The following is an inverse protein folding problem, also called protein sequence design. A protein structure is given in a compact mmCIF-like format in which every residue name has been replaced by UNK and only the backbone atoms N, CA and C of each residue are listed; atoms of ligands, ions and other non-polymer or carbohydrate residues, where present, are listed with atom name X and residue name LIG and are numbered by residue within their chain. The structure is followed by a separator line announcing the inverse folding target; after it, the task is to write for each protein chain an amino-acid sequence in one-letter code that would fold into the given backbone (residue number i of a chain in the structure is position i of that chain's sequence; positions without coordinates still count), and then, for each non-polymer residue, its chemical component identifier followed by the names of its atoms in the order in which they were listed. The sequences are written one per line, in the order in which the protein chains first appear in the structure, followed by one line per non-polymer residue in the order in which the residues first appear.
data_IF_946079612392
#
_entry.id   IF_946079612392
#
_cell.length_a   1.000
_cell.length_b   1.000
_cell.length_c   1.000
_cell.angle_alpha   90.00
_cell.angle_beta   90.00
_cell.angle_gamma   90.00
#
_symmetry.space_group_name_H-M   'P 1'
#
loop_
_entity.id
_entity.type
_entity.pdbx_description
1 polymer ?
#
# COMPACT_ATOMS: atom_id res chain seq x y z
N UNK A 1 -4.08 -11.43 11.64
CA UNK A 1 -3.37 -12.09 11.10
C UNK A 1 -3.19 -12.96 12.26
N UNK A 2 -3.02 -12.98 13.40
CA UNK A 2 -3.51 -13.86 14.21
C UNK A 2 -4.27 -14.44 14.25
N UNK A 3 -5.87 -13.95 14.09
CA UNK A 3 -6.86 -14.73 14.32
C UNK A 3 -7.40 -16.11 12.83
N UNK A 4 -6.76 -15.17 11.82
CA UNK A 4 -6.39 -15.96 10.44
C UNK A 4 -6.13 -17.21 10.44
N UNK A 5 -5.06 -17.49 11.08
CA UNK A 5 -4.01 -18.74 11.21
C UNK A 5 -5.18 -19.80 12.18
N UNK A 6 -6.12 -19.58 12.88
CA UNK A 6 -7.41 -20.13 13.67
C UNK A 6 -8.77 -20.96 12.78
N UNK A 7 -8.50 -19.95 11.91
CA UNK A 7 -9.82 -20.52 10.75
C UNK A 7 -9.24 -21.42 9.83
N UNK A 8 -9.10 -22.66 9.61
CA UNK A 8 -8.03 -23.61 8.98
C UNK A 8 -8.91 -23.28 7.50
N UNK A 9 -7.84 -22.93 6.53
CA UNK A 9 -7.93 -22.59 4.64
C UNK A 9 -8.10 -24.21 4.92
N UNK A 10 -9.55 -24.85 4.07
CA UNK A 10 -8.79 -26.43 3.84
C UNK A 10 -7.50 -27.05 3.69
N UNK A 11 -7.02 -26.03 2.35
CA UNK A 11 -6.03 -27.14 1.39
C UNK A 11 -4.51 -26.61 1.83
N UNK A 12 -4.60 -25.64 3.03
CA UNK A 12 -2.72 -25.83 4.32
C UNK A 12 -2.87 -26.76 5.02
N UNK A 13 -4.16 -27.53 5.19
CA UNK A 13 -4.24 -28.76 6.42
C UNK A 13 -3.82 -29.89 6.22
N UNK A 14 -3.24 -30.23 4.40
CA UNK A 14 -2.40 -31.56 4.15
C UNK A 14 -1.29 -31.30 3.61
N UNK A 15 -0.38 -30.07 4.03
CA UNK A 15 0.88 -29.70 3.46
C UNK A 15 1.67 -30.34 5.49
N UNK A 16 0.80 -30.24 6.56
CA UNK A 16 1.48 -29.97 8.03
C UNK A 16 1.71 -31.54 8.14
N UNK A 17 1.50 -32.26 7.85
CA UNK A 17 1.99 -33.80 8.18
C UNK A 17 3.59 -34.18 7.38
N UNK A 18 3.92 -33.38 6.49
CA UNK A 18 4.73 -33.69 5.91
C UNK A 18 6.21 -32.98 6.72
N UNK A 19 6.26 -32.18 7.82
CA UNK A 19 6.98 -31.01 8.31
C UNK A 19 7.51 -32.43 10.04
N UNK A 20 7.19 -33.05 9.70
CA UNK A 20 7.53 -33.63 11.55
C UNK A 20 8.85 -35.08 11.56
N UNK A 21 9.60 -34.39 10.57
CA UNK A 21 10.80 -35.24 10.45
C UNK A 21 11.97 -34.18 10.52
N UNK A 22 12.92 -34.09 12.08
CA UNK A 22 14.03 -33.49 12.18
C UNK A 22 14.93 -33.20 10.68
N UNK A 23 14.52 -32.40 9.72
CA UNK A 23 15.54 -32.65 8.79
C UNK A 23 15.60 -30.87 9.04
N UNK A 24 17.07 -30.72 9.31
CA UNK A 24 17.60 -29.10 9.58
C UNK A 24 17.49 -28.71 8.47
N UNK A 25 16.56 -27.59 7.45
CA UNK A 25 16.23 -27.03 6.23
C UNK A 25 17.91 -26.93 6.31
N UNK A 26 18.45 -27.00 5.46
CA UNK A 26 19.78 -26.91 4.32
C UNK A 26 19.33 -25.16 3.69
N UNK A 27 20.38 -24.80 4.92
CA UNK A 27 20.14 -23.03 4.37
C UNK A 27 20.29 -22.95 2.81
N UNK A 28 19.94 -21.99 2.39
CA UNK A 28 20.40 -21.50 0.92
C UNK A 28 21.15 -20.38 1.09
N UNK A 29 22.15 -20.68 0.49
CA UNK A 29 24.00 -19.81 0.59
C UNK A 29 23.39 -18.47 -0.31
N UNK A 30 23.14 -17.56 -0.05
CA UNK A 30 22.67 -16.30 0.14
C UNK A 30 22.25 -15.04 1.30
N UNK A 31 23.14 -14.09 0.80
CA UNK A 31 23.19 -12.95 1.58
C UNK A 31 21.69 -11.96 0.96
N UNK A 32 21.16 -11.99 2.26
CA UNK A 32 19.59 -10.80 2.26
C UNK A 32 20.35 -9.17 3.41
N UNK A 33 20.08 -8.36 2.58
CA UNK A 33 20.07 -6.88 3.65
C UNK A 33 18.79 -6.64 3.60
N UNK A 34 18.24 -6.31 4.77
CA UNK A 34 16.92 -5.96 5.37
C UNK A 34 17.64 -3.94 5.38
N UNK A 35 17.79 -3.35 4.78
CA UNK A 35 17.22 -1.93 4.51
C UNK A 35 16.94 -1.28 4.95
N UNK A 36 17.05 -0.64 6.61
CA UNK A 36 15.51 -0.08 7.32
C UNK A 36 15.58 1.73 7.23
N UNK A 37 14.68 2.28 7.80
CA UNK A 37 14.49 3.47 7.36
C UNK A 37 15.70 3.89 8.78
N UNK A 38 16.88 4.98 8.90
CA UNK A 38 17.55 5.55 9.86
C UNK A 38 16.57 6.21 10.87
N UNK A 39 17.10 5.56 12.20
CA UNK A 39 16.25 6.66 13.31
C UNK A 39 16.52 8.02 13.23
N UNK A 40 16.14 9.02 12.62
CA UNK A 40 16.05 9.94 12.03
C UNK A 40 15.38 10.90 13.36
N UNK A 41 16.13 11.49 14.90
CA UNK A 41 15.48 11.74 15.92
C UNK A 41 13.92 12.80 15.41
N UNK A 42 13.66 13.47 16.52
CA UNK A 42 11.92 13.72 16.10
C UNK A 42 11.78 14.50 14.84
N UNK A 43 10.72 13.75 14.47
CA UNK A 43 9.63 13.75 13.22
C UNK A 43 9.87 15.44 12.60
N UNK A 44 11.11 15.66 11.79
CA UNK A 44 10.90 16.49 11.03
C UNK A 44 9.64 15.86 9.88
N UNK A 45 9.16 17.37 9.24
CA UNK A 45 7.94 16.99 8.11
C UNK A 45 8.45 16.60 6.74
N UNK A 46 9.72 16.48 6.79
CA UNK A 46 10.10 15.87 5.54
C UNK A 46 10.46 13.97 5.51
N UNK A 47 10.22 13.33 6.78
CA UNK A 47 10.31 12.12 6.98
C UNK A 47 9.40 11.40 6.68
N UNK A 48 7.96 12.21 6.79
CA UNK A 48 6.58 10.67 6.37
C UNK A 48 6.69 10.45 4.76
N UNK A 49 7.22 10.25 4.08
CA UNK A 49 7.28 10.24 2.84
C UNK A 49 9.05 9.15 2.15
N UNK A 50 9.51 9.27 3.11
CA UNK A 50 11.20 8.34 2.89
C UNK A 50 10.70 6.76 2.91
N UNK A 51 9.31 6.34 3.22
CA UNK A 51 9.12 5.21 2.77
C UNK A 51 8.17 4.08 4.27
N UNK A 52 7.88 3.09 4.32
CA UNK A 52 7.26 2.74 5.08
C UNK A 52 7.87 2.03 6.48
N UNK A 53 7.60 2.25 7.53
CA UNK A 53 8.62 1.28 9.00
C UNK A 53 8.07 0.12 8.64
N UNK A 54 9.37 -0.92 8.70
CA UNK A 54 9.01 -2.69 8.63
C UNK A 54 9.31 -3.18 10.18
N UNK A 55 8.86 -4.43 10.06
CA UNK A 55 9.40 -4.94 11.64
C UNK A 55 10.60 -5.60 11.45
N UNK A 56 11.56 -4.86 11.39
CA UNK A 56 12.62 -5.73 10.43
C UNK A 56 13.39 -6.57 11.46
N UNK A 57 13.28 -6.99 12.64
CA UNK A 57 13.61 -7.82 13.67
C UNK A 57 12.82 -9.66 13.38
N UNK A 58 10.96 -8.94 12.81
CA UNK A 58 10.57 -10.50 12.62
C UNK A 58 10.61 -10.93 11.24
N UNK A 59 11.80 -9.76 9.84
CA UNK A 59 11.44 -10.08 8.71
C UNK A 59 13.19 -10.92 8.94
N UNK A 60 13.74 -10.76 10.15
CA UNK A 60 15.59 -10.80 10.17
C UNK A 60 15.11 -12.46 10.48
N UNK A 61 13.90 -12.50 11.46
CA UNK A 61 13.87 -14.06 12.08
C UNK A 61 13.63 -14.99 11.03
N UNK A 62 12.53 -14.48 10.47
CA UNK A 62 12.01 -15.49 9.29
C UNK A 62 12.94 -15.69 8.38
N UNK A 63 13.74 -14.12 7.73
CA UNK A 63 14.41 -14.86 6.53
C UNK A 63 15.31 -16.15 6.92
N UNK A 64 16.27 -15.51 8.33
CA UNK A 64 17.38 -16.74 8.64
C UNK A 64 17.08 -18.25 8.86
N UNK A 65 16.08 -18.30 8.45
CA UNK A 65 15.53 -19.83 9.26
C UNK A 65 15.71 -20.08 7.22
N UNK A 66 15.49 -19.62 6.17
CA UNK A 66 15.82 -20.18 5.10
C UNK A 66 17.41 -19.91 4.28
N UNK A 67 17.63 -18.60 4.88
CA UNK A 67 19.02 -17.94 4.42
C UNK A 67 20.24 -18.13 5.04
N UNK A 68 21.60 -18.40 4.55
CA UNK A 68 22.60 -18.25 5.47
C UNK A 68 22.95 -16.87 6.34
N UNK A 69 23.11 -15.73 5.41
CA UNK A 69 23.65 -15.03 5.54
C UNK A 69 22.49 -13.65 5.66
N UNK A 70 21.91 -12.76 6.68
CA UNK A 70 20.53 -12.15 7.03
C UNK A 70 21.25 -10.81 7.53
N UNK A 71 21.45 -9.87 7.57
CA UNK A 71 21.64 -8.58 7.85
C UNK A 71 20.83 -7.35 7.72
N UNK A 72 20.18 -6.79 9.45
CA UNK A 72 19.88 -5.42 9.29
C UNK A 72 20.90 -4.44 9.08
N UNK A 73 20.61 -3.27 7.78
CA UNK A 73 21.85 -2.11 7.48
C UNK A 73 20.81 -0.76 7.87
N UNK A 74 21.37 -0.10 8.42
CA UNK A 74 21.20 0.72 8.58
C UNK A 74 21.71 1.50 7.53
N UNK A 75 21.39 2.80 6.68
CA UNK A 75 21.50 4.07 5.71
C UNK A 75 21.75 5.31 6.15
N UNK A 76 22.44 5.80 6.79
CA UNK A 76 22.89 6.94 7.48
C UNK A 76 23.77 8.02 6.36
N UNK A 77 24.11 8.15 5.08
CA UNK A 77 24.91 8.30 4.70
C UNK A 77 25.40 8.02 2.98
N UNK A 78 25.49 8.51 2.33
CA UNK A 78 26.14 8.06 0.64
C UNK A 78 26.90 7.02 0.71
N UNK A 79 27.91 7.11 1.75
CA UNK A 79 29.00 5.73 1.74
C UNK A 79 28.33 4.71 2.75
N UNK A 80 27.38 4.77 3.16
CA UNK A 80 26.97 3.34 3.81
C UNK A 80 25.53 2.87 2.16
N UNK A 81 25.39 3.54 1.63
CA UNK A 81 25.07 3.09 0.33
C UNK A 81 26.40 2.25 -0.63
N UNK A 82 27.37 2.93 -1.20
CA UNK A 82 28.28 2.78 -1.49
C UNK A 82 28.79 1.13 -0.94
N UNK A 83 28.97 1.61 0.70
CA UNK A 83 29.42 -0.10 0.85
C UNK A 83 28.01 -1.04 0.77
N UNK A 84 26.86 -0.91 0.71
CA UNK A 84 25.90 -1.89 0.39
C UNK A 84 26.19 -2.34 -0.97
N UNK A 85 26.27 -1.74 -1.97
CA UNK A 85 26.58 -2.17 -2.92
C UNK A 85 28.09 -2.75 -3.07
N UNK A 86 28.81 -2.06 -2.71
CA UNK A 86 30.04 -3.02 -2.89
C UNK A 86 29.89 -4.34 -1.82
N UNK A 87 29.30 -4.57 -0.97
CA UNK A 87 28.71 -5.70 -0.77
C UNK A 87 28.02 -7.16 -1.38
N UNK A 88 27.29 -6.29 -2.72
CA UNK A 88 26.93 -7.25 -3.29
C UNK A 88 25.98 -8.18 -2.98
N UNK A 89 25.21 -7.60 -1.85
CA UNK A 89 23.99 -8.80 -1.51
C UNK A 89 22.88 -9.51 -2.93
N UNK A 90 22.72 -10.71 -2.59
CA UNK A 90 21.73 -11.10 -2.94
C UNK A 90 20.75 -10.91 -3.48
N UNK A 91 20.05 -10.39 -2.58
CA UNK A 91 18.95 -9.28 -2.71
C UNK A 91 18.58 -9.05 -1.31
N UNK A 92 18.10 -6.97 -1.77
CA UNK A 92 17.78 -6.37 -0.81
C UNK A 92 16.44 -6.49 -0.51
N UNK A 93 15.76 -6.12 1.01
CA UNK A 93 14.58 -6.26 1.31
C UNK A 93 14.48 -5.15 2.02
N UNK A 94 13.73 -3.83 1.53
CA UNK A 94 13.18 -2.78 2.23
C UNK A 94 11.89 -1.85 2.44
N UNK A 95 11.79 -1.21 3.01
CA UNK A 95 10.38 -0.68 3.45
C UNK A 95 10.77 1.27 2.67
N UNK A 96 12.05 1.66 2.29
CA UNK A 96 12.78 2.65 2.33
C UNK A 96 12.53 3.05 0.95
N UNK A 97 11.74 3.98 0.45
CA UNK A 97 11.93 4.46 -0.73
C UNK A 97 13.16 5.41 -1.03
N UNK A 98 13.33 6.63 -0.37
CA UNK A 98 14.58 6.97 -1.29
C UNK A 98 14.76 7.79 0.56
N UNK A 99 16.63 8.17 0.54
CA UNK A 99 17.17 8.82 1.41
C UNK A 99 17.19 10.38 0.71
N UNK A 100 17.50 11.36 1.60
CA UNK A 100 17.75 12.86 1.36
C UNK A 100 19.38 12.85 1.92
N UNK A 101 20.02 13.37 0.80
CA UNK A 101 21.57 13.43 1.42
C UNK A 101 21.88 14.45 0.25
N UNK A 102 22.87 15.48 0.73
CA UNK A 102 23.23 16.16 -0.17
C UNK A 102 22.57 17.17 -1.06
N UNK A 103 21.06 17.92 -0.17
CA UNK A 103 20.20 18.57 -0.44
C UNK A 103 19.68 17.73 -1.61
N UNK A 104 19.78 16.05 -1.86
CA UNK A 104 19.14 15.27 -3.37
C UNK A 104 18.22 14.34 -2.62
N UNK A 105 16.99 13.69 -3.51
CA UNK A 105 16.69 12.56 -3.30
C UNK A 105 17.59 11.51 -3.52
N UNK A 106 17.86 10.47 -3.26
CA UNK A 106 18.43 8.87 -4.15
C UNK A 106 17.62 8.01 -3.32
N UNK A 107 16.94 7.74 -4.76
CA UNK A 107 15.71 6.58 -4.79
C UNK A 107 16.45 5.23 -4.46
N UNK A 108 16.41 4.59 -3.29
CA UNK A 108 16.88 3.21 -3.15
C UNK A 108 16.85 2.33 -4.04
N UNK A 109 15.35 2.17 -4.68
CA UNK A 109 15.33 1.18 -6.31
C UNK A 109 15.93 1.40 -7.72
N UNK A 110 16.28 2.79 -7.76
CA UNK A 110 16.94 3.38 -8.80
C UNK A 110 18.57 3.30 -8.43
N UNK A 111 19.03 3.32 -7.80
CA UNK A 111 20.24 3.14 -6.99
C UNK A 111 21.03 1.94 -7.23
N UNK A 112 19.94 0.80 -6.60
CA UNK A 112 19.87 -0.73 -6.50
C UNK A 112 19.98 -1.44 -7.93
N UNK A 113 19.38 -0.65 -8.98
CA UNK A 113 19.11 -0.91 -10.36
C UNK A 113 20.87 -0.50 -10.91
N UNK A 114 20.56 0.99 -10.90
CA UNK A 114 22.37 0.99 -11.32
C UNK A 114 23.93 0.03 -11.17
N UNK A 115 23.25 -0.73 -9.98
CA UNK A 115 24.49 -1.79 -9.56
C UNK A 115 23.92 -2.64 -9.58
N UNK A 116 22.75 -3.22 -10.34
CA UNK A 116 22.35 -4.79 -10.85
C UNK A 116 22.04 -5.58 -9.66
N UNK A 117 21.69 -4.79 -8.63
CA UNK A 117 21.64 -5.30 -7.47
C UNK A 117 19.85 -5.65 -6.79
N UNK A 118 19.42 -7.19 -7.17
CA UNK A 118 17.99 -7.47 -7.16
C UNK A 118 17.73 -6.64 -5.78
N UNK A 119 16.28 -6.39 -5.12
CA UNK A 119 15.51 -5.86 -4.59
C UNK A 119 13.88 -6.46 -4.61
N UNK A 120 13.46 -6.27 -3.50
CA UNK A 120 11.76 -6.85 -3.09
C UNK A 120 11.50 -5.51 -2.80
N UNK A 121 10.88 -4.56 -4.23
CA UNK A 121 9.93 -3.97 -4.28
C UNK A 121 9.39 -3.27 -5.87
N UNK A 122 8.41 -2.62 -6.07
CA UNK A 122 8.25 -1.76 -7.19
C UNK A 122 9.28 -0.82 -7.38
N UNK A 123 9.54 -0.49 -8.81
CA UNK A 123 10.33 0.70 -9.52
C UNK A 123 9.79 2.00 -8.89
N UNK A 124 10.63 2.76 -9.11
CA UNK A 124 10.35 4.36 -8.77
C UNK A 124 8.99 4.78 -9.18
N UNK A 125 9.12 4.55 -10.36
CA UNK A 125 7.92 5.05 -11.49
C UNK A 125 6.59 4.26 -11.06
N UNK A 126 6.20 3.39 -10.32
CA UNK A 126 5.48 2.53 -10.19
C UNK A 126 5.40 3.32 -8.54
N UNK A 127 6.03 3.38 -7.73
CA UNK A 127 5.59 4.08 -6.50
C UNK A 127 5.24 5.45 -6.53
N UNK A 128 5.93 6.53 -7.93
CA UNK A 128 5.35 7.77 -8.06
C UNK A 128 3.61 7.53 -8.45
N UNK A 129 3.39 6.86 -9.39
CA UNK A 129 1.89 6.26 -9.86
C UNK A 129 1.39 6.04 -8.77
N UNK A 130 1.56 4.98 -7.47
CA UNK A 130 1.14 4.61 -6.30
C UNK A 130 0.50 6.22 -5.42
N UNK A 131 1.66 6.79 -5.62
CA UNK A 131 1.75 7.95 -4.51
C UNK A 131 0.63 9.09 -5.05
N UNK A 132 0.90 9.07 -6.54
CA UNK A 132 -0.73 10.18 -7.03
C UNK A 132 -1.52 9.58 -7.17
N UNK A 133 -2.89 9.75 -6.33
CA UNK A 133 -3.91 8.99 -6.64
C UNK A 133 -4.72 9.35 -8.06
N UNK A 134 -4.93 11.24 -8.33
CA UNK A 134 -5.21 11.21 -9.59
C UNK A 134 -4.96 10.43 -11.11
N UNK A 135 -3.07 10.37 -10.71
CA UNK A 135 -1.98 9.73 -12.00
C UNK A 135 -2.75 8.38 -11.85
N UNK A 136 -2.66 7.93 -10.45
CA UNK A 136 -3.17 6.13 -10.69
C UNK A 136 -4.94 5.62 -10.95
N UNK A 137 -5.42 6.74 -10.79
CA UNK A 137 -6.70 6.60 -11.79
C UNK A 137 -7.12 7.23 -13.04
N UNK A 138 -6.42 7.70 -13.41
CA UNK A 138 -5.86 8.13 -14.84
C UNK A 138 -5.02 6.84 -15.78
N UNK A 139 -3.98 6.49 -15.02
CA UNK A 139 -3.72 4.89 -15.69
C UNK A 139 -4.97 4.21 -15.38
N UNK A 140 -5.97 3.69 -14.75
CA UNK A 140 -7.10 2.65 -14.55
C UNK A 140 -8.04 2.92 -15.50
N UNK A 141 -8.09 3.69 -15.73
CA UNK A 141 -8.94 4.24 -16.84
C UNK A 141 -8.33 4.23 -18.10
N UNK A 142 -7.08 4.38 -18.11
CA UNK A 142 -6.54 4.47 -19.99
C UNK A 142 -6.20 2.55 -20.09
N UNK A 143 -6.45 2.05 -19.20
CA UNK A 143 -6.41 0.47 -19.15
C UNK A 143 -7.83 -0.26 -19.20
N UNK A 144 -8.53 0.31 -18.98
CA UNK A 144 -10.41 0.05 -18.70
C UNK A 144 -10.29 -0.69 -17.61
N UNK A 145 -10.07 -0.25 -16.56
CA UNK A 145 -9.93 -0.83 -15.25
C UNK A 145 -10.70 -0.09 -14.10
N UNK A 146 -11.84 -0.25 -13.51
CA UNK A 146 -13.02 0.26 -13.28
C UNK A 146 -12.69 1.22 -11.76
N UNK A 147 -12.46 2.20 -11.62
CA UNK A 147 -12.27 3.18 -10.78
C UNK A 147 -13.75 3.91 -10.37
N UNK A 148 -14.03 4.37 -9.00
CA UNK A 148 -15.23 5.63 -8.85
C UNK A 148 -14.94 6.31 -10.01
N UNK A 149 -15.92 7.15 -10.64
CA UNK A 149 -16.16 8.59 -10.91
C UNK A 149 -15.24 9.79 -10.46
N UNK A 150 -14.57 10.33 -10.72
CA UNK A 150 -14.02 11.40 -9.75
C UNK A 150 -13.21 12.91 -10.68
N UNK A 151 -12.83 13.97 -10.36
CA UNK A 151 -12.54 15.02 -10.49
C UNK A 151 -11.46 15.09 -9.25
N UNK A 152 -10.54 16.54 -10.06
CA UNK A 152 -9.59 17.08 -8.82
C UNK A 152 -10.00 18.76 -8.88
N UNK A 153 -9.95 19.14 -7.65
CA UNK A 153 -10.50 20.40 -7.08
C UNK A 153 -9.24 21.32 -6.63
N UNK A 154 -9.67 22.59 -6.52
CA UNK A 154 -8.72 23.74 -5.81
C UNK A 154 -10.12 24.39 -4.79
N UNK A 155 -9.95 24.87 -3.55
CA UNK A 155 -11.01 26.44 -3.13
C UNK A 155 -11.47 26.98 -3.74
N UNK A 156 -12.78 26.87 -3.95
CA UNK A 156 -13.51 27.97 -4.95
C UNK A 156 -13.56 27.57 -6.71
N UNK A 157 -13.33 26.66 -6.97
CA UNK A 157 -13.14 26.28 -8.93
C UNK A 157 -14.69 26.11 -8.90
N UNK A 158 -15.58 25.48 -8.13
CA UNK A 158 -17.25 24.90 -8.01
C UNK A 158 -17.71 25.95 -6.90
N UNK A 159 -18.55 26.66 -7.54
CA UNK A 159 -18.95 27.75 -7.13
C UNK A 159 -21.12 27.64 -6.55
N UNK A 160 -21.35 26.60 -7.05
CA UNK A 160 -22.53 26.34 -7.23
C UNK A 160 -22.55 24.88 -7.44
N UNK A 161 -23.63 23.92 -6.44
CA UNK A 161 -23.64 22.45 -6.66
C UNK A 161 -23.93 21.82 -8.08
N UNK A 162 -24.83 22.53 -8.89
CA UNK A 162 -25.04 22.50 -10.55
C UNK A 162 -23.56 22.40 -11.33
N UNK A 163 -22.40 22.89 -10.74
CA UNK A 163 -21.57 22.84 -11.50
C UNK A 163 -20.67 21.50 -10.86
N UNK A 164 -20.72 20.96 -10.71
CA UNK A 164 -20.09 19.42 -9.80
C UNK A 164 -20.07 18.66 -10.77
N UNK A 165 -19.01 18.09 -11.63
CA UNK A 165 -19.59 17.19 -12.58
C UNK A 165 -20.03 15.47 -11.83
N UNK A 166 -20.32 15.24 -10.69
CA UNK A 166 -20.42 14.26 -10.25
C UNK A 166 -21.44 14.29 -9.22
N UNK A 167 -22.58 13.66 -8.85
CA UNK A 167 -23.91 13.68 -8.14
C UNK A 167 -23.31 13.45 -6.90
N UNK A 168 -23.85 14.00 -5.86
CA UNK A 168 -23.56 13.51 -4.20
C UNK A 168 -24.43 11.98 -4.04
N UNK A 169 -24.31 11.40 -3.21
CA UNK A 169 -22.74 11.20 -2.31
C UNK A 169 -21.54 11.80 -2.88
N UNK A 170 -20.63 12.35 -2.39
CA UNK A 170 -18.73 12.41 -2.79
C UNK A 170 -18.56 12.03 -1.33
N UNK A 171 -17.42 11.15 -2.26
CA UNK A 171 -16.02 11.29 -0.98
C UNK A 171 -14.70 12.43 -1.60
N UNK A 172 -14.21 12.79 -0.58
CA UNK A 172 -13.47 13.58 -0.89
C UNK A 172 -11.71 13.73 -0.09
N UNK A 173 -11.11 13.30 -0.75
CA UNK A 173 -9.73 13.15 0.20
C UNK A 173 -8.32 13.70 -0.34
N UNK A 174 -7.40 14.06 -0.18
CA UNK A 174 -6.09 14.39 -0.02
C UNK A 174 -5.88 13.81 -1.98
N UNK A 175 -4.66 14.70 -2.66
CA UNK A 175 -4.50 13.86 -4.08
C UNK A 175 -3.31 13.09 -3.57
N UNK A 176 -2.39 13.02 -3.12
CA UNK A 176 -1.25 13.31 -2.70
C UNK A 176 -1.28 12.26 -0.60
N UNK A 177 -0.59 11.54 -0.33
CA UNK A 177 -0.37 11.12 0.64
C UNK A 177 -0.94 9.46 0.77
N UNK A 178 -0.35 9.04 1.86
CA UNK A 178 -0.81 7.86 2.07
C UNK A 178 -1.68 7.97 3.68
N UNK A 179 -1.66 6.57 4.01
CA UNK A 179 -2.40 5.69 5.59
C UNK A 179 -3.26 6.66 5.46
N UNK A 180 -4.66 6.95 4.87
CA UNK A 180 -5.42 7.79 4.86
C UNK A 180 -5.44 9.31 5.95
N UNK A 181 -4.33 10.00 5.64
CA UNK A 181 -4.12 11.16 6.06
C UNK A 181 -5.14 11.87 5.09
N UNK A 182 -5.85 13.09 6.05
CA UNK A 182 -6.95 13.81 5.09
C UNK A 182 -8.19 13.05 5.36
N UNK A 183 -8.21 11.79 5.74
CA UNK A 183 -9.25 11.26 5.47
C UNK A 183 -10.03 10.97 6.89
N UNK A 184 -11.29 11.67 7.03
CA UNK A 184 -11.87 11.14 8.45
C UNK A 184 -13.81 10.83 8.00
N UNK A 185 -14.31 11.55 9.00
CA UNK A 185 -15.90 11.49 9.60
C UNK A 185 -16.18 12.78 8.46
N UNK A 186 -15.88 12.99 8.30
CA UNK A 186 -16.10 14.65 6.99
C UNK A 186 -15.88 14.22 5.51
N UNK A 187 -15.34 13.28 5.60
CA UNK A 187 -14.98 12.60 3.99
C UNK A 187 -16.09 12.52 2.90
N UNK A 188 -16.95 11.74 3.76
CA UNK A 188 -18.51 12.26 2.75
C UNK A 188 -19.59 12.74 2.89
N UNK A 189 -19.58 13.56 1.86
CA UNK A 189 -20.48 14.77 2.21
C UNK A 189 -21.73 14.47 1.15
N UNK A 190 -22.62 15.31 1.69
CA UNK A 190 -24.04 15.20 1.09
C UNK A 190 -24.76 16.19 0.47
N UNK A 191 -23.81 17.39 -0.02
CA UNK A 191 -24.24 18.98 -0.38
C UNK A 191 -22.94 19.31 -0.68
N UNK A 192 -23.45 20.67 -1.05
CA UNK A 192 -22.50 21.89 -1.51
C UNK A 192 -21.53 22.07 -0.91
N UNK A 193 -22.13 22.43 0.66
CA UNK A 193 -21.57 23.19 1.96
C UNK A 193 -20.50 22.12 2.62
N UNK A 194 -20.85 20.97 2.56
CA UNK A 194 -20.13 20.07 2.90
C UNK A 194 -19.05 19.74 2.15
N UNK A 195 -19.36 19.59 1.01
CA UNK A 195 -17.98 19.72 -0.17
C UNK A 195 -17.13 20.94 -0.15
N UNK A 196 -17.84 22.41 -0.22
CA UNK A 196 -16.40 23.34 0.09
C UNK A 196 -16.16 23.30 1.34
N UNK A 197 -16.69 22.55 2.79
CA UNK A 197 -15.82 22.96 3.62
C UNK A 197 -14.66 21.88 3.55
N UNK A 198 -14.99 20.73 3.16
CA UNK A 198 -13.93 19.57 3.20
C UNK A 198 -13.00 19.87 1.90
N UNK A 199 -12.97 20.74 1.43
CA UNK A 199 -12.09 21.03 -0.18
C UNK A 199 -11.39 21.83 0.75
N UNK A 200 -11.93 22.86 1.35
CA UNK A 200 -10.65 23.95 1.85
C UNK A 200 -9.93 23.23 3.39
N UNK A 201 -10.61 22.30 4.00
CA UNK A 201 -9.89 21.78 5.15
C UNK A 201 -8.94 21.13 4.54
N UNK A 202 -8.97 20.23 3.62
CA UNK A 202 -7.79 19.58 2.89
C UNK A 202 -6.99 20.89 2.52
N UNK A 203 -7.04 21.82 1.84
CA UNK A 203 -5.79 22.13 1.74
C UNK A 203 -5.21 23.18 2.23
N UNK A 204 -6.14 23.38 4.15
CA UNK A 204 -5.24 24.03 5.21
C UNK A 204 -4.06 23.16 5.16
N UNK A 205 -4.78 21.45 6.27
CA UNK A 205 -4.22 20.79 6.65
C UNK A 205 -3.04 20.13 5.86
N UNK A 206 -3.56 19.75 4.32
CA UNK A 206 -2.46 19.11 3.28
C UNK A 206 -2.00 19.90 2.81
N UNK A 207 -2.50 20.72 2.57
CA UNK A 207 -1.17 21.38 1.26
C UNK A 207 -1.71 20.62 0.00
N UNK A 208 -2.79 20.64 -0.23
CA UNK A 208 -3.29 19.22 -1.53
C UNK A 208 -4.31 19.84 -2.37
N UNK A 209 -4.37 19.40 -3.96
CA UNK A 209 -5.53 19.39 -3.87
C UNK A 209 -6.36 18.51 -3.72
N UNK A 210 -7.53 18.59 -3.61
CA UNK A 210 -9.03 17.55 -3.57
C UNK A 210 -9.20 16.34 -4.43
N UNK A 211 -9.07 15.36 -4.07
CA UNK A 211 -9.89 13.91 -5.11
C UNK A 211 -10.99 13.97 -4.65
N UNK A 212 -12.23 14.36 -5.25
CA UNK A 212 -13.74 14.08 -5.16
C UNK A 212 -13.88 13.27 -6.13
N UNK A 213 -14.56 11.60 -5.36
CA UNK A 213 -15.21 10.60 -6.24
C UNK A 213 -16.77 10.04 -5.90
N UNK A 214 -17.45 9.76 -6.82
CA UNK A 214 -18.68 9.12 -6.33
C UNK A 214 -18.24 8.22 -4.71
N UNK A 215 -19.23 8.51 -4.00
CA UNK A 215 -18.90 7.62 -2.68
C UNK A 215 -19.53 6.13 -3.18
N UNK A 216 -18.97 5.21 -2.63
CA UNK A 216 -19.12 3.98 -2.81
C UNK A 216 -19.80 3.36 -1.47
N UNK A 217 -20.34 2.45 -1.14
CA UNK A 217 -21.36 2.44 0.16
C UNK A 217 -20.81 0.93 0.17
N UNK A 218 -20.04 0.59 -0.28
CA UNK A 218 -20.56 -1.41 -0.40
C UNK A 218 -19.43 -1.77 0.36
N UNK A 219 -18.90 -2.88 0.41
CA UNK A 219 -18.06 -3.97 1.02
C UNK A 219 -16.67 -2.95 0.88
N UNK A 220 -15.36 -3.09 1.91
CA UNK A 220 -14.07 -2.89 1.47
C UNK A 220 -13.29 -4.03 1.42
N UNK A 221 -12.21 -4.07 0.94
CA UNK A 221 -11.36 -5.34 0.40
C UNK A 221 -9.65 -4.93 0.09
N UNK A 222 -9.28 -5.37 0.77
CA UNK A 222 -7.63 -5.49 0.55
C UNK A 222 -7.48 -6.62 0.21
N UNK A 223 -6.58 -6.89 -1.10
CA UNK A 223 -5.73 -7.73 -2.07
C UNK A 223 -4.10 -7.60 -1.95
N UNK A 224 -4.06 -8.64 -1.35
CA UNK A 224 -2.04 -9.22 -0.96
C UNK A 224 -2.34 -9.25 -2.75
N UNK A 225 -1.19 -8.55 -3.36
CA UNK A 225 -0.35 -9.40 -4.69
C UNK A 225 1.19 -9.93 -4.22
N UNK A 226 1.48 -10.75 -4.70
CA UNK A 226 2.97 -11.36 -4.92
C UNK A 226 3.52 -12.34 -6.17
N UNK A 227 4.59 -11.33 -6.87
CA UNK A 227 4.85 -12.94 -7.93
C UNK A 227 5.36 -13.90 -7.21
N UNK A 228 5.00 -14.97 -8.13
CA UNK A 228 5.76 -16.46 -7.63
C UNK A 228 6.67 -17.03 -8.43
N UNK A 229 7.77 -16.68 -7.16
CA UNK A 229 9.20 -17.00 -7.79
C UNK A 229 9.02 -18.78 -9.03
N UNK A 230 8.01 -19.48 -9.07
CA UNK A 230 8.04 -20.68 -9.65
C UNK A 230 8.14 -20.69 -11.24
N UNK A 231 7.18 -19.72 -11.48
CA UNK A 231 6.02 -19.46 -12.18
C UNK A 231 6.39 -18.11 -13.11
N UNK A 232 6.87 -17.13 -11.86
CA UNK A 232 6.45 -15.47 -12.35
C UNK A 232 5.42 -14.81 -12.65
N UNK A 233 3.70 -16.48 -12.06
CA UNK A 233 2.13 -15.20 -12.12
C UNK A 233 2.09 -14.74 -10.61
N UNK A 234 0.88 -13.91 -10.84
CA UNK A 234 1.04 -13.21 -10.07
C UNK A 234 -0.32 -13.51 -9.00
N UNK A 235 -0.28 -13.92 -7.88
CA UNK A 235 -1.19 -14.60 -7.52
C UNK A 235 -1.38 -13.66 -5.84
N UNK A 236 -2.95 -13.47 -5.77
CA UNK A 236 -3.86 -12.80 -5.24
C UNK A 236 -4.42 -13.43 -4.21
N UNK A 237 -4.40 -12.55 -3.08
CA UNK A 237 -5.02 -12.72 -1.87
C UNK A 237 -6.11 -11.76 -0.89
N UNK A 238 -7.43 -11.98 -1.55
CA UNK A 238 -8.40 -10.49 -1.52
C UNK A 238 -8.46 -11.33 0.23
N UNK A 239 -9.18 -10.20 0.77
CA UNK A 239 -9.62 -10.14 1.98
C UNK A 239 -10.73 -9.45 2.38
N UNK A 240 -11.95 -9.46 3.24
CA UNK A 240 -12.49 -8.04 3.68
C UNK A 240 -12.32 -7.66 5.02
N UNK A 241 -12.45 -6.19 4.74
CA UNK A 241 -12.13 -5.27 5.51
C UNK A 241 -13.94 -5.17 6.42
N UNK A 242 -13.48 -5.32 7.45
CA UNK A 242 -14.98 -4.68 8.76
C UNK A 242 -14.77 -4.11 9.74
N UNK A 243 -15.17 -2.76 9.07
CA UNK A 243 -15.21 -1.32 9.54
C UNK A 243 -16.45 -1.36 10.31
N UNK A 244 -16.60 -0.89 12.11
CA UNK A 244 -17.69 -0.26 12.51
C UNK A 244 -18.20 0.53 11.56
N UNK A 245 -19.87 0.76 11.79
CA UNK A 245 -20.18 1.88 11.29
C UNK A 245 -20.24 2.83 12.24
N UNK A 246 -20.18 3.93 11.80
CA UNK A 246 -19.88 5.49 12.41
C UNK A 246 -21.23 5.70 12.92
N UNK A 247 -21.35 6.80 14.27
CA UNK A 247 -22.96 7.30 14.00
C UNK A 247 -23.66 7.47 13.06
N UNK A 248 -23.10 7.77 12.25
CA UNK A 248 -23.86 8.38 10.70
C UNK A 248 -24.61 7.23 10.04
N UNK A 249 -23.67 5.82 10.76
CA UNK A 249 -23.83 5.05 9.86
C UNK A 249 -23.12 4.79 8.75
N UNK A 250 -22.21 4.80 8.24
CA UNK A 250 -21.03 4.71 7.64
C UNK A 250 -19.92 3.89 7.86
N UNK A 251 -19.50 3.33 6.95
CA UNK A 251 -17.96 2.36 7.78
C UNK A 251 -17.09 3.30 6.46
N UNK A 252 -15.97 3.90 7.49
CA UNK A 252 -14.72 4.88 6.68
C UNK A 252 -13.75 4.21 7.40
N UNK A 253 -13.09 3.25 6.79
CA UNK A 253 -11.39 3.54 7.15
C UNK A 253 -10.50 4.23 7.76
N UNK A 254 -10.46 5.25 8.32
CA UNK A 254 -10.19 6.59 8.59
C UNK A 254 -8.53 6.48 9.04
N UNK A 255 -8.40 7.60 9.52
CA UNK A 255 -6.71 7.60 10.12
C UNK A 255 -6.51 6.56 11.16
N UNK A 256 -7.94 7.33 11.92
CA UNK A 256 -8.11 6.72 13.35
C UNK A 256 -8.15 5.28 13.75
N UNK A 257 -9.21 5.03 13.03
CA UNK A 257 -9.62 3.29 12.57
C UNK A 257 -8.22 2.76 12.04
N UNK A 258 -7.53 3.14 11.78
CA UNK A 258 -6.28 2.69 11.06
C UNK A 258 -5.14 2.28 11.65
N UNK A 259 -4.83 3.77 12.70
CA UNK A 259 -4.01 3.95 13.99
C UNK A 259 -4.21 2.81 14.68
N UNK A 260 -5.14 2.89 15.25
CA UNK A 260 -6.03 1.99 16.53
C UNK A 260 -5.79 0.43 16.26
N UNK A 261 -6.00 0.51 15.25
CA UNK A 261 -6.14 -1.72 14.77
C UNK A 261 -7.72 -1.92 15.25
N UNK A 262 -8.80 -0.74 14.77
CA UNK A 262 -10.27 -1.28 15.12
C UNK A 262 -10.77 -1.93 14.27
N UNK A 263 -10.04 -2.24 12.70
CA UNK A 263 -10.99 -2.87 11.86
C UNK A 263 -10.44 -4.33 12.31
N UNK A 264 -11.82 -5.25 11.72
CA UNK A 264 -11.04 -6.76 11.70
C UNK A 264 -10.78 -7.00 10.17
N UNK A 265 -10.50 -8.59 10.03
CA UNK A 265 -10.14 -8.96 8.82
C UNK A 265 -10.94 -10.35 8.58
N UNK A 266 -11.57 -10.52 7.78
CA UNK A 266 -12.39 -12.29 7.37
C UNK A 266 -11.89 -12.67 5.75
N UNK A 267 -11.56 -13.60 5.55
CA UNK A 267 -11.30 -14.23 4.35
C UNK A 267 -12.35 -14.22 3.24
N UNK A 268 -12.70 -13.90 2.12
CA UNK A 268 -13.36 -13.96 1.20
C UNK A 268 -13.76 -14.97 0.79
N UNK A 269 -14.88 -15.72 1.09
CA UNK A 269 -15.53 -17.10 0.94
C UNK A 269 -16.05 -17.44 -0.17
N UNK A 270 -16.92 -15.99 -0.99
CA UNK A 270 -17.68 -16.14 -2.15
C UNK A 270 -16.64 -16.42 -3.22
N UNK A 271 -16.53 -17.06 -4.07
CA UNK A 271 -16.09 -17.51 -5.05
C UNK A 271 -16.00 -16.89 -6.37
N UNK A 272 -16.98 -16.33 -6.92
CA UNK A 272 -16.84 -14.86 -7.52
C UNK A 272 -16.52 -13.66 -7.29
N UNK A 273 -16.91 -13.34 -6.31
CA UNK A 273 -16.26 -12.45 -5.33
C UNK A 273 -14.89 -12.46 -5.58
N UNK A 274 -14.52 -13.36 -5.05
CA UNK A 274 -12.83 -13.67 -5.07
C UNK A 274 -12.18 -13.66 -6.08
N UNK A 275 -13.19 -14.34 -7.44
CA UNK A 275 -12.05 -14.42 -8.66
C UNK A 275 -12.09 -12.70 -8.92
N UNK A 276 -13.38 -11.60 -9.12
CA UNK A 276 -13.48 -10.48 -9.83
C UNK A 276 -12.61 -10.02 -8.93
N UNK A 277 -12.10 -9.85 -7.35
CA UNK A 277 -11.23 -9.26 -6.52
C UNK A 277 -10.22 -9.19 -7.04
N UNK A 278 -9.29 -10.44 -7.52
CA UNK A 278 -8.27 -11.02 -7.54
C UNK A 278 -7.71 -10.24 -9.26
N UNK A 279 -8.93 -10.69 -10.01
CA UNK A 279 -8.82 -10.19 -11.50
C UNK A 279 -8.43 -8.71 -11.32
N UNK A 280 -9.11 -7.94 -11.03
CA UNK A 280 -9.29 -6.58 -10.86
C UNK A 280 -7.66 -5.67 -10.03
N UNK A 281 -7.65 -6.38 -9.02
CA UNK A 281 -6.30 -6.23 -8.18
C UNK A 281 -4.78 -6.38 -9.12
N UNK A 282 -4.44 -8.06 -9.98
CA UNK A 282 -4.05 -7.85 -10.67
C UNK A 282 -3.57 -7.21 -11.77
N UNK A 283 -4.96 -6.73 -12.55
CA UNK A 283 -4.53 -5.80 -13.35
C UNK A 283 -4.15 -4.47 -12.82
N UNK A 284 -4.84 -4.13 -11.58
CA UNK A 284 -4.20 -2.92 -11.50
C UNK A 284 -3.15 -2.85 -10.91
N UNK A 285 -2.53 -3.47 -10.11
CA UNK A 285 -1.05 -4.03 -10.03
C UNK A 285 -0.06 -4.19 -11.14
N UNK A 286 -0.38 -4.34 -12.53
CA UNK A 286 0.24 -4.60 -13.63
C UNK A 286 -0.06 -3.24 -14.14
N UNK A 287 -1.26 -2.38 -14.40
CA UNK A 287 -0.95 -1.45 -14.65
C UNK A 287 -0.02 -0.10 -14.20
N UNK A 288 -0.59 -0.02 -12.79
CA UNK A 288 0.58 1.15 -12.41
C UNK A 288 2.46 0.27 -12.57
N UNK A 289 2.25 -0.94 -12.72
CA UNK A 289 3.98 -1.25 -13.15
C UNK A 289 4.42 -1.97 -11.95
N UNK A 290 3.59 -2.37 -10.97
CA UNK A 290 3.67 -3.22 -9.88
C UNK A 290 4.83 -4.65 -10.08
N UNK A 291 6.20 -4.36 -9.30
CA UNK A 291 6.70 -6.17 -9.32
C UNK A 291 6.89 -6.31 -8.16
N UNK A 292 6.96 -7.82 -8.35
CA UNK A 292 7.22 -8.20 -6.72
C UNK A 292 6.25 -8.58 -5.55
N UNK A 293 5.18 -7.41 -4.77
CA UNK A 293 4.63 -7.68 -3.67
C UNK A 293 4.28 -6.21 -3.75
N UNK A 294 2.57 -6.15 -3.31
CA UNK A 294 1.83 -4.85 -2.98
C UNK A 294 0.57 -5.13 -2.61
N UNK A 295 -0.39 -4.59 -2.15
CA UNK A 295 -1.67 -4.29 -2.11
C UNK A 295 -2.32 -3.35 -3.07
N UNK A 296 -3.78 -3.85 -3.46
CA UNK A 296 -4.85 -2.94 -4.00
C UNK A 296 -6.01 -2.98 -2.55
N UNK A 297 -6.41 -1.84 -2.65
CA UNK A 297 -7.44 -1.51 -2.01
C UNK A 297 -8.72 -1.52 -2.88
N UNK A 298 -9.43 -2.05 -2.91
CA UNK A 298 -11.06 -1.96 -3.40
C UNK A 298 -12.02 -1.50 -2.51
N UNK A 299 -13.07 -1.03 -2.92
CA UNK A 299 -14.49 -0.45 -2.43
C UNK A 299 -15.02 -0.58 -3.00
N UNK A 300 -16.42 -1.44 -2.87
CA UNK A 300 -17.55 -2.01 -3.81
C UNK A 300 -18.23 -0.59 -4.03
N UNK A 301 -19.51 -0.55 -5.00
CA UNK A 301 -20.24 0.41 -5.40
C UNK A 301 -21.43 0.20 -4.84
N UNK A 302 -21.88 -1.01 -4.58
CA UNK A 302 -23.57 -1.51 -3.84
C UNK A 302 -23.30 -2.79 -2.36
N UNK A 303 -23.84 -2.94 -1.78
CA UNK A 303 -24.17 -3.96 -0.88
C UNK A 303 -24.27 -5.06 -1.45
#
# INVERSE_FOLDING_TARGET
IKDIAKQGIPEIGNILPLIKNNIIPIKINKTIEIVVVPNLGPKNSHQDNVGIVIEEKNILRILSKRYKDVLITEINSEEDLEALVKRKPDLVFSGVKYFFFNNRNIWLNDYLEMFEIPYIASSKAALDNESDKNRAKKIMQKNNIRTADFFITNPGEYLTESSIPISFPLFIKPVTGGDSRGVDKNSIVFNFEGFTSKVLDIKIKQNSPSLVETYLAGKEYSVGIFEDSIDGALRAMPIEIIVKENIDGHCILDFDVKKNDEESVIAVSDVVVFDKLSKLAKDSFKALGGKSLGRIDIKMDHL
#
